data_IF_415017559046
#
_entry.id   IF_415017559046
#
_cell.length_a   1.000
_cell.length_b   1.000
_cell.length_c   1.000
_cell.angle_alpha   90.00
_cell.angle_beta   90.00
_cell.angle_gamma   90.00
#
_symmetry.space_group_name_H-M   'P 1'
#
loop_
_entity.id
_entity.type
_entity.pdbx_description
1 polymer ?
#
# COMPACT_ATOMS: atom_id res chain seq x y z
N UNK A 1 -5.89 -50.95 4.65
CA UNK A 1 -5.98 -52.12 3.65
C UNK A 1 -6.06 -53.21 4.51
N UNK A 2 -5.00 -53.79 5.02
CA UNK A 2 -5.09 -55.19 5.76
C UNK A 2 -6.06 -55.36 6.46
N UNK A 3 -6.86 -54.32 7.20
CA UNK A 3 -7.97 -54.69 7.78
C UNK A 3 -9.29 -54.90 6.83
N UNK A 4 -9.73 -53.89 6.19
CA UNK A 4 -10.64 -54.50 4.84
C UNK A 4 -10.35 -55.49 4.58
N UNK A 5 -9.37 -55.71 3.59
CA UNK A 5 -9.35 -57.13 3.14
C UNK A 5 -9.60 -58.23 3.78
N UNK A 6 -8.40 -58.01 5.47
CA UNK A 6 -9.18 -59.67 6.25
C UNK A 6 -10.95 -59.35 6.52
N UNK A 7 -11.74 -58.04 6.47
CA UNK A 7 -13.28 -58.29 6.50
C UNK A 7 -13.74 -58.63 5.04
N UNK A 8 -13.21 -58.83 4.27
CA UNK A 8 -13.31 -59.36 2.76
C UNK A 8 -12.95 -61.20 2.79
N UNK A 9 -12.30 -61.65 3.83
CA UNK A 9 -12.05 -62.93 3.80
C UNK A 9 -13.03 -63.65 5.01
N UNK A 10 -13.23 -63.10 6.04
CA UNK A 10 -14.22 -63.52 7.06
C UNK A 10 -16.06 -62.73 6.36
N UNK A 11 -16.10 -62.41 5.23
CA UNK A 11 -17.53 -62.19 4.60
C UNK A 11 -18.41 -60.97 5.30
N UNK A 12 -17.64 -60.59 6.22
CA UNK A 12 -17.94 -59.02 6.75
C UNK A 12 -18.11 -58.32 6.21
N UNK A 13 -17.56 -57.90 5.26
CA UNK A 13 -17.24 -57.01 3.93
C UNK A 13 -16.94 -57.36 2.34
N UNK A 14 -17.74 -56.60 1.41
CA UNK A 14 -17.87 -56.98 0.02
C UNK A 14 -16.84 -56.44 -0.51
N UNK A 15 -15.89 -56.62 -1.83
CA UNK A 15 -14.89 -56.62 -2.66
C UNK A 15 -15.40 -54.88 -3.09
N UNK A 16 -16.42 -54.56 -2.65
CA UNK A 16 -16.96 -53.15 -3.28
C UNK A 16 -16.40 -52.08 -2.61
N UNK A 17 -16.60 -52.68 -1.01
CA UNK A 17 -16.38 -51.60 0.31
C UNK A 17 -14.91 -51.69 0.60
N UNK A 18 -13.75 -52.81 -0.07
CA UNK A 18 -12.60 -52.39 -0.20
C UNK A 18 -11.77 -51.48 -1.14
N UNK A 19 -12.69 -51.69 -2.55
CA UNK A 19 -12.80 -50.40 -3.27
C UNK A 19 -12.93 -48.86 -2.73
N UNK A 20 -13.70 -48.67 -2.25
CA UNK A 20 -14.76 -47.79 -1.47
C UNK A 20 -13.63 -47.06 -0.28
N UNK A 21 -13.33 -48.45 0.52
CA UNK A 21 -12.17 -47.51 1.67
C UNK A 21 -11.14 -47.04 1.03
N UNK A 22 -10.56 -47.70 -0.25
CA UNK A 22 -9.66 -47.04 -1.00
C UNK A 22 -9.24 -45.82 -1.07
N UNK A 23 -10.84 -45.95 -1.98
CA UNK A 23 -11.26 -44.61 -2.69
C UNK A 23 -11.23 -43.31 -1.52
N UNK A 24 -11.78 -43.60 -0.84
CA UNK A 24 -12.16 -42.64 0.47
C UNK A 24 -10.75 -42.23 1.39
N UNK A 25 -9.83 -43.30 1.84
CA UNK A 25 -8.31 -42.64 1.81
C UNK A 25 -7.28 -41.87 0.91
N UNK A 26 -7.84 -41.86 -0.18
CA UNK A 26 -7.43 -41.33 -1.47
C UNK A 26 -7.72 -40.19 -1.30
N UNK A 27 -8.84 -39.91 -0.98
CA UNK A 27 -9.86 -38.87 -0.77
C UNK A 27 -9.65 -38.20 0.61
N UNK A 28 -8.94 -38.57 1.25
CA UNK A 28 -8.60 -37.56 2.73
C UNK A 28 -7.38 -37.29 2.43
N UNK A 29 -6.46 -37.98 2.41
CA UNK A 29 -4.97 -37.62 1.94
C UNK A 29 -4.84 -36.80 1.30
N UNK A 30 -5.68 -36.38 0.25
CA UNK A 30 -4.97 -35.26 -0.51
C UNK A 30 -5.05 -34.33 0.47
N UNK A 31 -6.42 -33.58 0.60
CA UNK A 31 -6.47 -32.56 1.74
C UNK A 31 -5.64 -32.06 2.75
N UNK A 32 -5.07 -33.22 3.47
CA UNK A 32 -4.22 -33.34 4.56
C UNK A 32 -3.20 -32.36 4.33
N UNK A 33 -2.57 -32.82 2.93
CA UNK A 33 -1.01 -32.29 2.45
C UNK A 33 -1.27 -30.90 2.26
N UNK A 34 -2.47 -30.19 1.93
CA UNK A 34 -2.42 -28.76 1.54
C UNK A 34 -2.62 -27.73 2.98
N UNK A 35 -3.25 -28.79 3.91
CA UNK A 35 -3.75 -27.77 4.82
C UNK A 35 -1.99 -27.68 5.68
N UNK A 36 -1.12 -27.54 5.44
CA UNK A 36 0.47 -27.51 6.05
C UNK A 36 0.82 -26.00 4.64
N UNK A 37 0.43 -26.10 4.13
CA UNK A 37 0.68 -24.86 3.19
C UNK A 37 -0.61 -23.50 3.34
N UNK A 38 -1.60 -23.95 3.51
CA UNK A 38 -3.03 -23.21 3.87
C UNK A 38 -2.80 -22.92 5.27
N UNK A 39 -2.31 -22.98 6.18
CA UNK A 39 -1.90 -22.52 7.74
C UNK A 39 -0.85 -21.73 7.40
N UNK A 40 0.45 -21.81 6.84
CA UNK A 40 1.54 -21.11 6.39
C UNK A 40 0.84 -19.90 5.68
N UNK A 41 -0.12 -19.99 4.82
CA UNK A 41 -0.21 -18.71 4.02
C UNK A 41 -1.66 -18.02 4.95
N UNK A 42 -2.32 -18.40 5.72
CA UNK A 42 -3.27 -17.67 6.42
C UNK A 42 -2.30 -16.52 7.12
N UNK A 43 -0.77 -17.62 7.94
CA UNK A 43 -0.18 -16.57 8.90
C UNK A 43 0.50 -15.40 8.15
N UNK A 44 1.20 -15.64 6.83
CA UNK A 44 1.52 -14.88 6.16
C UNK A 44 0.67 -13.68 5.89
N UNK A 45 -0.52 -13.92 5.27
CA UNK A 45 -1.48 -13.13 4.79
C UNK A 45 -1.76 -12.03 6.22
N UNK A 46 -2.14 -12.48 7.80
CA UNK A 46 -2.03 -12.28 8.39
C UNK A 46 -0.67 -10.83 8.93
N UNK A 47 0.09 -10.87 8.53
CA UNK A 47 0.94 -10.14 8.81
C UNK A 47 1.33 -9.64 7.89
N UNK A 48 1.00 -9.79 6.30
CA UNK A 48 0.97 -8.50 4.91
C UNK A 48 -0.49 -7.48 5.26
N UNK A 49 -1.21 -8.33 6.07
CA UNK A 49 -2.32 -7.13 6.41
C UNK A 49 -2.17 -6.39 7.38
N UNK A 50 -0.87 -6.91 8.85
CA UNK A 50 -0.77 -5.77 9.31
C UNK A 50 -0.16 -4.41 8.90
N UNK A 51 1.06 -5.16 7.34
CA UNK A 51 1.78 -3.75 6.99
C UNK A 51 0.67 -3.09 6.19
N UNK A 52 -0.29 -3.30 5.67
CA UNK A 52 -1.13 -2.18 5.20
C UNK A 52 -1.83 -1.51 6.25
N UNK A 53 -2.52 -2.14 7.30
CA UNK A 53 -3.05 -1.09 8.42
C UNK A 53 -1.92 0.03 9.01
N UNK A 54 -0.51 -0.91 8.53
CA UNK A 54 0.34 0.42 9.11
C UNK A 54 0.64 1.73 8.24
N UNK A 55 0.16 1.59 6.55
CA UNK A 55 0.15 2.35 5.75
C UNK A 55 -1.10 3.05 5.91
N UNK A 56 -2.12 2.38 6.28
CA UNK A 56 -3.32 3.78 6.38
C UNK A 56 -3.51 4.29 7.62
N UNK A 57 -2.54 3.63 8.38
CA UNK A 57 -2.00 4.73 10.22
C UNK A 57 -1.48 5.88 9.83
N UNK A 58 -0.78 5.81 8.52
CA UNK A 58 0.05 6.88 7.91
C UNK A 58 -0.27 8.24 7.82
N UNK A 59 0.39 9.52 8.88
CA UNK A 59 -0.10 10.32 9.25
C UNK A 59 0.07 10.98 7.68
N UNK A 60 -0.94 11.87 7.70
CA UNK A 60 -0.94 12.70 6.36
C UNK A 60 -0.18 14.20 6.87
N UNK A 61 1.22 14.54 6.03
CA UNK A 61 1.69 15.43 7.09
C UNK A 61 1.56 16.71 6.63
N UNK A 62 0.65 17.17 5.64
CA UNK A 62 0.44 18.46 5.39
C UNK A 62 -1.52 18.26 4.91
N UNK A 63 -1.77 19.10 6.14
CA UNK A 63 -3.47 18.98 6.19
C UNK A 63 -3.50 20.26 5.71
N UNK A 64 -4.93 20.63 5.38
CA UNK A 64 -5.45 21.66 5.39
C UNK A 64 -6.05 22.38 6.74
N UNK A 65 -5.54 23.36 6.86
CA UNK A 65 -6.12 23.84 8.23
C UNK A 65 -8.08 24.07 8.59
N UNK A 66 -8.19 23.27 9.96
CA UNK A 66 -9.77 23.41 10.14
C UNK A 66 -10.05 24.18 9.64
N UNK A 67 -10.05 25.67 9.92
CA UNK A 67 -10.62 26.98 8.66
C UNK A 67 -10.26 27.04 7.58
N UNK A 68 -9.85 26.30 6.88
CA UNK A 68 -9.47 26.50 5.37
C UNK A 68 -11.00 26.99 4.48
N UNK A 69 -11.16 28.17 3.94
CA UNK A 69 -11.95 28.15 3.08
C UNK A 69 -11.72 27.88 1.97
N UNK A 70 -12.70 27.15 1.03
CA UNK A 70 -12.77 26.99 -0.56
C UNK A 70 -12.06 28.25 -0.98
N UNK A 71 -10.96 27.15 -1.75
CA UNK A 71 -10.46 28.77 -3.06
C UNK A 71 -11.23 29.32 -3.69
N UNK A 72 -10.88 30.43 -3.58
CA UNK A 72 -11.98 31.42 -4.63
C UNK A 72 -11.00 32.07 -5.65
N UNK A 73 -11.22 31.90 -6.72
CA UNK A 73 -9.98 32.73 -7.82
C UNK A 73 -10.84 33.93 -8.23
N UNK A 74 -9.96 34.91 -8.04
CA UNK A 74 -10.35 36.33 -8.28
C UNK A 74 -10.42 36.45 -9.94
N UNK A 75 -11.74 37.06 -9.73
CA UNK A 75 -12.50 37.11 -11.10
C UNK A 75 -12.22 38.00 -12.06
N UNK A 76 -11.27 38.85 -11.54
CA UNK A 76 -10.23 39.94 -12.13
C UNK A 76 -8.71 40.02 -11.70
N UNK A 77 -7.93 39.47 -12.52
CA UNK A 77 -6.66 39.53 -12.48
C UNK A 77 -6.10 40.00 -13.87
N UNK A 78 -5.30 41.10 -13.31
CA UNK A 78 -4.92 42.11 -14.50
C UNK A 78 -2.99 41.57 -14.80
N UNK A 79 -2.56 42.03 -15.76
CA UNK A 79 -1.10 41.58 -16.48
C UNK A 79 -0.51 42.55 -15.30
N UNK A 80 0.46 41.59 -14.82
CA UNK A 80 1.52 42.53 -14.31
C UNK A 80 0.63 42.57 -12.26
N UNK A 81 -0.36 42.03 -12.36
CA UNK A 81 -0.67 42.07 -11.12
C UNK A 81 0.02 40.85 -9.74
N UNK A 82 0.60 40.68 -8.55
CA UNK A 82 1.57 39.76 -7.90
C UNK A 82 0.40 38.36 -7.92
N UNK A 83 1.08 37.14 -8.40
CA UNK A 83 0.28 36.24 -8.76
C UNK A 83 0.98 34.91 -7.71
N UNK A 84 2.31 35.01 -7.76
CA UNK A 84 2.52 34.51 -6.82
C UNK A 84 3.97 35.27 -6.04
N UNK A 85 4.16 35.11 -4.46
CA UNK A 85 5.27 35.74 -3.79
C UNK A 85 5.57 34.56 -2.96
N UNK A 86 6.92 34.48 -2.88
CA UNK A 86 7.67 34.14 -1.32
C UNK A 86 8.06 35.35 -0.45
N UNK A 87 8.02 34.75 0.35
CA UNK A 87 8.22 35.76 1.18
C UNK A 87 9.15 35.57 2.99
N UNK A 88 10.36 35.37 2.70
CA UNK A 88 11.27 34.93 3.89
C UNK A 88 11.57 33.92 3.94
N UNK A 89 11.02 33.24 2.45
CA UNK A 89 11.02 31.65 2.69
C UNK A 89 12.28 30.86 3.06
N UNK A 90 12.39 29.67 4.34
CA UNK A 90 13.33 28.98 4.53
C UNK A 90 12.36 27.62 4.22
N UNK A 91 13.48 26.60 3.53
CA UNK A 91 13.39 25.40 3.35
C UNK A 91 14.66 24.18 3.16
N UNK A 92 14.19 23.07 4.23
CA UNK A 92 15.34 22.44 4.71
C UNK A 92 14.57 20.94 4.04
N UNK A 93 15.45 19.92 3.31
CA UNK A 93 15.17 18.66 3.48
C UNK A 93 15.92 18.04 4.38
N UNK A 94 15.28 17.31 5.22
CA UNK A 94 15.70 16.63 6.82
C UNK A 94 16.61 17.84 7.60
N UNK A 95 18.01 17.60 7.25
CA UNK A 95 18.56 19.00 8.58
C UNK A 95 19.48 19.86 7.36
N UNK A 96 19.25 19.25 6.55
CA UNK A 96 19.93 20.35 4.63
C UNK A 96 18.90 21.69 4.50
N UNK A 97 19.46 22.18 5.07
CA UNK A 97 18.79 23.99 4.64
C UNK A 97 18.92 24.15 3.11
N UNK A 98 18.07 24.29 2.39
CA UNK A 98 17.94 24.53 1.05
C UNK A 98 17.91 26.04 0.54
N UNK A 99 16.84 26.23 0.75
CA UNK A 99 16.60 27.75 0.65
C UNK A 99 16.36 28.49 1.96
N UNK A 100 17.35 29.98 1.68
CA UNK A 100 17.42 30.68 2.97
C UNK A 100 17.25 31.97 2.66
N UNK A 101 15.75 32.24 3.63
CA UNK A 101 15.10 33.69 3.30
C UNK A 101 15.04 34.12 1.92
N UNK A 102 13.67 33.07 1.06
CA UNK A 102 13.50 33.87 -0.16
C UNK A 102 12.98 34.63 -0.42
N UNK A 103 12.78 35.41 -0.85
CA UNK A 103 11.73 36.32 -1.21
C UNK A 103 11.77 36.79 -2.55
N UNK A 104 10.55 36.64 -3.31
CA UNK A 104 10.41 36.99 -4.75
C UNK A 104 9.06 37.34 -5.37
N UNK A 105 8.40 38.01 -6.29
CA UNK A 105 7.41 38.10 -6.67
C UNK A 105 7.04 37.65 -7.96
N UNK A 106 6.24 36.60 -8.90
CA UNK A 106 5.82 36.41 -10.18
C UNK A 106 4.78 37.55 -10.51
N UNK A 107 4.81 38.44 -11.04
CA UNK A 107 3.75 39.05 -11.84
C UNK A 107 2.88 38.18 -12.64
N UNK A 108 1.85 38.32 -12.71
CA UNK A 108 0.62 37.49 -13.70
C UNK A 108 1.16 37.75 -15.12
N UNK A 109 1.23 37.05 -16.12
CA UNK A 109 1.23 37.03 -17.44
C UNK A 109 2.38 37.36 -17.83
N UNK A 110 3.69 37.06 -16.72
CA UNK A 110 5.36 37.03 -17.33
C UNK A 110 5.40 35.27 -17.03
N UNK A 111 6.66 35.02 -17.80
CA UNK A 111 7.45 34.10 -17.69
C UNK A 111 8.86 34.34 -17.26
N UNK A 112 9.35 33.53 -16.34
CA UNK A 112 10.07 33.56 -15.61
C UNK A 112 11.15 32.45 -15.66
N UNK A 113 12.24 32.70 -15.53
CA UNK A 113 13.54 31.13 -15.52
C UNK A 113 14.04 31.20 -14.03
N UNK A 114 14.36 30.34 -13.35
CA UNK A 114 15.29 29.90 -12.39
C UNK A 114 16.17 29.23 -12.82
N UNK A 115 17.42 29.93 -12.52
CA UNK A 115 18.91 29.59 -13.03
C UNK A 115 19.55 29.32 -11.74
N UNK A 116 20.61 28.57 -12.13
CA UNK A 116 21.71 28.52 -10.88
C UNK A 116 22.12 26.74 -11.01
N UNK A 117 23.18 26.70 -10.67
CA UNK A 117 24.28 25.25 -10.46
C UNK A 117 23.56 24.36 -9.71
N UNK A 118 23.87 23.10 -9.96
CA UNK A 118 23.00 21.50 -9.53
C UNK A 118 23.40 22.06 -7.47
N UNK A 119 22.01 21.96 -6.72
CA UNK A 119 22.14 21.99 -5.62
C UNK A 119 21.71 23.13 -5.07
N UNK A 120 21.64 24.43 -5.79
CA UNK A 120 20.92 25.35 -5.29
C UNK A 120 19.50 25.86 -5.22
N UNK A 121 18.68 24.83 -4.85
CA UNK A 121 17.00 24.51 -4.16
C UNK A 121 16.21 25.05 -5.67
N UNK A 122 16.73 24.74 -6.80
CA UNK A 122 15.89 25.27 -7.89
C UNK A 122 14.52 24.32 -8.74
N UNK A 123 14.34 23.17 -7.48
CA UNK A 123 13.53 21.83 -7.44
C UNK A 123 13.27 21.52 -6.00
#
# INVERSE_FOLDING_TARGET
MLLAANGVIVDTLTLGDLVMVNGLLFQLSIPLNFLGSTYRDIRQSLVDLQSLFDLLQTEIKIKNYVDSKPLSWPTKIKIGDPLIRFENVNFSYQDRLVLKNLSFTIPYGKKIAMVGGSGSGKS
#
